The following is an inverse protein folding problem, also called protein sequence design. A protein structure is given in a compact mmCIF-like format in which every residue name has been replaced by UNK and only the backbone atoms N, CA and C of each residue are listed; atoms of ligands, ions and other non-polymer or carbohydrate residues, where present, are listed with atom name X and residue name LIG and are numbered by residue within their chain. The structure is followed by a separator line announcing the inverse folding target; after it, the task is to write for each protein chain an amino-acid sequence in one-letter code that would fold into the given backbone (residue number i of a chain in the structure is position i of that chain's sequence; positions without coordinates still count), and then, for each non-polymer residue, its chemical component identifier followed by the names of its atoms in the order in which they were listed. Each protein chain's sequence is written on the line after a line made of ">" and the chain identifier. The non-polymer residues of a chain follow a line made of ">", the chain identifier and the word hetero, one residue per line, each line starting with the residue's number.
data_IF_541172470902
#
_entry.id   IF_541172470902
#
_cell.length_a   1.000
_cell.length_b   1.000
_cell.length_c   1.000
_cell.angle_alpha   90.00
_cell.angle_beta   90.00
_cell.angle_gamma   90.00
#
_symmetry.space_group_name_H-M   'P 1'
#
loop_
_entity.id
_entity.type
_entity.pdbx_description
1 polymer ?
#
# COMPACT_ATOMS: atom_id res chain seq x y z
N UNK A 1 31.02 -5.95 12.73
CA UNK A 1 30.04 -6.32 12.50
C UNK A 1 29.10 -6.81 13.56
N UNK A 2 28.00 -5.87 13.77
CA UNK A 2 26.92 -6.53 14.83
C UNK A 2 25.62 -6.19 14.22
N UNK A 3 24.49 -6.45 13.59
CA UNK A 3 23.26 -6.26 13.58
C UNK A 3 22.62 -6.64 14.72
N UNK A 4 21.76 -5.35 15.43
CA UNK A 4 20.93 -6.22 17.10
C UNK A 4 19.95 -6.47 15.96
N UNK A 5 19.34 -7.67 16.07
CA UNK A 5 18.18 -8.03 15.74
C UNK A 5 17.16 -8.33 16.77
N UNK A 6 16.19 -7.07 16.39
CA UNK A 6 15.00 -7.28 17.41
C UNK A 6 13.96 -8.54 17.43
N UNK A 7 14.29 -9.64 18.12
CA UNK A 7 13.65 -10.53 18.26
C UNK A 7 11.83 -10.26 18.85
N UNK A 8 10.92 -9.41 18.22
CA UNK A 8 9.62 -10.15 19.19
C UNK A 8 9.15 -11.82 18.97
N UNK A 9 9.10 -11.89 20.68
CA UNK A 9 8.27 -13.29 20.90
C UNK A 9 7.47 -13.69 20.90
N UNK A 10 6.44 -12.87 20.15
CA UNK A 10 5.07 -12.99 19.73
C UNK A 10 4.95 -14.13 18.88
N UNK A 11 4.10 -15.23 19.07
CA UNK A 11 3.70 -16.19 18.22
C UNK A 11 3.03 -15.51 17.21
N UNK A 12 3.56 -15.87 15.90
CA UNK A 12 2.72 -15.41 14.52
C UNK A 12 1.84 -16.33 14.12
N UNK A 13 0.68 -16.49 15.25
CA UNK A 13 -0.59 -17.25 14.77
C UNK A 13 -1.33 -16.26 14.48
N UNK A 14 -1.34 -15.62 12.64
CA UNK A 14 -2.36 -15.38 12.21
C UNK A 14 -3.68 -15.19 12.56
N UNK A 15 -4.25 -14.41 13.18
CA UNK A 15 -5.70 -14.67 13.63
C UNK A 15 -6.34 -15.42 12.44
N UNK A 16 -7.27 -16.97 12.71
CA UNK A 16 -7.71 -18.01 11.32
C UNK A 16 -9.09 -16.67 10.71
N UNK A 17 -9.54 -15.23 12.03
CA UNK A 17 -10.56 -14.73 11.14
C UNK A 17 -10.32 -13.85 10.26
N UNK A 18 -9.12 -13.67 9.89
CA UNK A 18 -8.47 -12.59 8.85
C UNK A 18 -8.93 -13.33 7.24
N UNK A 19 -8.76 -14.49 7.13
CA UNK A 19 -8.58 -14.82 5.91
C UNK A 19 -9.94 -15.44 5.36
N UNK A 20 -11.64 -15.55 5.88
CA UNK A 20 -12.62 -15.76 5.69
C UNK A 20 -13.13 -15.33 4.31
N UNK A 21 -12.94 -14.31 4.06
CA UNK A 21 -13.62 -13.79 2.54
C UNK A 21 -12.26 -12.94 2.02
N UNK A 22 -10.92 -13.45 1.68
CA UNK A 22 -9.33 -12.68 1.07
C UNK A 22 -10.43 -12.67 -0.91
N UNK A 23 -10.53 -11.79 -1.16
CA UNK A 23 -11.18 -12.08 -2.95
C UNK A 23 -9.32 -11.47 -3.43
N UNK A 24 -8.90 -12.32 -4.12
CA UNK A 24 -7.84 -11.96 -4.80
C UNK A 24 -7.73 -11.49 -6.17
N UNK A 25 -7.36 -10.28 -6.24
CA UNK A 25 -7.60 -9.45 -7.31
C UNK A 25 -6.32 -9.68 -7.80
N UNK A 26 -6.52 -10.09 -10.21
CA UNK A 26 -5.16 -9.88 -10.81
C UNK A 26 -4.44 -8.61 -10.90
N UNK A 27 -3.23 -8.56 -11.49
CA UNK A 27 -2.60 -7.55 -11.86
C UNK A 27 -3.81 -6.33 -12.65
N UNK A 28 -3.99 -4.92 -12.47
CA UNK A 28 -4.62 -4.08 -13.44
C UNK A 28 -3.44 -3.54 -14.54
N UNK A 29 -2.05 -3.23 -14.03
CA UNK A 29 -1.28 -3.09 -14.59
C UNK A 29 -0.49 -4.65 -15.42
N UNK A 30 0.02 -4.55 -16.62
CA UNK A 30 0.08 -5.10 -17.74
C UNK A 30 1.57 -5.45 -17.92
N UNK A 31 2.22 -5.03 -17.78
CA UNK A 31 3.92 -4.83 -17.32
C UNK A 31 4.49 -5.67 -16.35
N UNK A 32 5.31 -6.23 -16.45
CA UNK A 32 6.28 -7.02 -15.11
C UNK A 32 6.73 -5.87 -14.22
N UNK A 33 6.34 -6.43 -12.78
CA UNK A 33 6.42 -5.96 -11.55
C UNK A 33 7.93 -5.88 -11.41
N UNK A 34 9.06 -6.31 -11.81
CA UNK A 34 10.59 -5.99 -12.30
C UNK A 34 10.73 -4.70 -12.63
N UNK A 35 9.68 -4.19 -13.06
CA UNK A 35 10.26 -2.99 -13.99
C UNK A 35 9.91 -1.54 -13.34
N UNK A 36 8.86 -1.91 -12.08
CA UNK A 36 8.58 -0.97 -10.97
C UNK A 36 10.08 -0.43 -10.48
N UNK A 37 10.69 0.68 -10.78
CA UNK A 37 11.56 1.15 -9.65
C UNK A 37 10.75 2.09 -8.64
N UNK A 38 11.18 1.79 -7.46
CA UNK A 38 10.95 2.94 -6.47
C UNK A 38 11.96 3.51 -6.11
N UNK A 39 11.44 4.81 -5.66
CA UNK A 39 12.28 6.03 -5.23
C UNK A 39 11.82 6.39 -4.23
N UNK A 40 12.35 6.50 -3.26
CA UNK A 40 11.99 6.72 -2.04
C UNK A 40 12.70 7.81 -1.54
N UNK A 41 11.66 9.00 -0.97
CA UNK A 41 12.68 10.06 -0.03
C UNK A 41 12.51 9.79 0.94
N UNK A 42 14.30 10.01 1.36
CA UNK A 42 14.57 10.15 2.85
C UNK A 42 14.54 11.27 3.49
N UNK A 43 13.95 11.36 4.18
CA UNK A 43 14.05 12.73 5.23
C UNK A 43 15.54 13.60 5.13
N UNK A 44 16.81 12.29 5.66
CA UNK A 44 17.78 12.55 5.72
C UNK A 44 18.40 11.72 4.89
N UNK A 45 18.76 11.89 3.53
CA UNK A 45 19.94 10.79 2.76
C UNK A 45 21.34 11.49 3.14
N UNK A 46 22.13 10.29 3.62
CA UNK A 46 23.29 10.73 3.99
C UNK A 46 24.34 9.81 2.46
N UNK A 47 23.98 9.38 1.82
CA UNK A 47 24.24 8.70 0.37
C UNK A 47 24.06 10.12 -0.74
N UNK A 48 23.10 10.88 -0.52
CA UNK A 48 23.02 11.76 -1.52
C UNK A 48 24.23 13.10 -1.05
N UNK A 49 23.46 13.19 0.03
CA UNK A 49 24.94 14.36 0.39
C UNK A 49 25.91 14.12 0.22
N UNK A 50 26.40 12.93 0.31
CA UNK A 50 27.88 12.82 0.44
C UNK A 50 28.28 12.57 -1.28
N UNK A 51 27.39 11.91 -2.07
CA UNK A 51 27.47 12.49 -3.87
C UNK A 51 27.88 13.68 -4.02
N UNK A 52 27.35 14.36 -3.49
CA UNK A 52 27.21 15.99 -3.54
C UNK A 52 28.43 17.19 -3.03
N UNK A 53 29.16 15.93 -2.44
CA UNK A 53 30.48 16.60 -1.31
C UNK A 53 30.26 16.75 -0.25
N UNK A 54 28.96 16.53 0.29
CA UNK A 54 28.63 16.47 2.17
C UNK A 54 29.02 15.66 2.53
N UNK A 55 30.17 14.88 2.84
CA UNK A 55 30.12 13.53 3.97
C UNK A 55 30.11 14.32 5.34
N UNK A 56 28.99 13.97 5.68
CA UNK A 56 28.43 15.04 7.22
C UNK A 56 28.13 13.50 8.64
N UNK A 57 27.88 12.34 7.63
CA UNK A 57 27.35 10.88 8.42
C UNK A 57 28.03 11.10 9.36
N UNK A 58 29.89 11.19 9.25
CA UNK A 58 30.74 10.66 10.61
C UNK A 58 30.48 11.65 11.96
N UNK A 59 30.15 13.51 11.75
CA UNK A 59 29.66 13.87 12.74
C UNK A 59 28.03 13.07 13.67
N UNK A 60 27.73 12.81 13.04
CA UNK A 60 26.50 12.41 13.56
C UNK A 60 26.41 11.03 13.80
N UNK A 61 26.94 10.15 13.28
CA UNK A 61 27.23 8.46 14.34
C UNK A 61 27.65 9.04 14.87
N UNK A 62 29.32 9.35 15.14
CA UNK A 62 29.80 9.79 16.55
C UNK A 62 29.09 10.62 18.07
N UNK A 63 28.02 11.32 17.56
CA UNK A 63 27.19 11.37 18.44
C UNK A 63 25.87 10.57 18.63
N UNK A 64 25.42 9.06 18.19
CA UNK A 64 25.19 8.47 18.30
C UNK A 64 23.56 8.38 17.79
N UNK A 65 23.62 9.61 16.74
CA UNK A 65 22.31 10.10 16.18
C UNK A 65 21.80 9.33 15.13
N UNK A 66 22.07 8.07 14.73
CA UNK A 66 22.02 6.77 13.92
C UNK A 66 20.43 6.08 13.89
N UNK A 67 20.06 5.60 14.84
CA UNK A 67 18.72 4.97 15.54
C UNK A 67 17.85 6.91 15.39
N UNK A 68 18.29 7.48 15.06
CA UNK A 68 16.89 8.72 15.30
C UNK A 68 16.76 8.50 13.55
N UNK A 69 17.90 9.10 12.90
CA UNK A 69 18.07 9.01 11.57
C UNK A 69 17.24 8.11 10.66
N UNK A 70 17.67 6.61 11.30
CA UNK A 70 16.65 5.64 10.67
C UNK A 70 15.28 5.43 11.06
N UNK A 71 14.90 5.41 12.52
CA UNK A 71 13.50 6.16 12.37
C UNK A 71 12.55 7.58 12.05
N UNK A 72 13.40 8.16 11.78
CA UNK A 72 12.96 9.49 10.92
C UNK A 72 12.80 9.27 9.44
N UNK A 73 13.94 8.35 8.85
CA UNK A 73 13.31 7.68 7.23
C UNK A 73 12.23 6.62 7.37
N UNK A 74 12.33 5.94 8.48
CA UNK A 74 11.08 4.80 8.53
C UNK A 74 11.16 3.57 8.04
N UNK A 75 10.67 2.66 8.07
CA UNK A 75 10.63 1.18 7.08
C UNK A 75 9.74 1.47 5.90
N UNK A 76 10.83 1.61 4.93
CA UNK A 76 9.85 1.35 3.66
C UNK A 76 9.70 -0.42 3.01
N UNK A 77 8.59 -0.45 2.11
CA UNK A 77 8.06 -1.87 2.18
C UNK A 77 7.82 -1.75 0.27
N UNK A 78 9.05 -2.17 -0.04
CA UNK A 78 9.79 -1.94 -1.43
C UNK A 78 8.71 -3.08 -2.15
N UNK A 79 8.22 -4.63 -1.82
CA UNK A 79 7.81 -5.40 -2.72
C UNK A 79 5.78 -5.31 -2.08
N UNK A 80 5.94 -4.37 -1.04
CA UNK A 80 4.49 -4.13 -0.89
C UNK A 80 3.62 -3.06 -1.56
N UNK A 81 4.65 -1.72 -1.58
CA UNK A 81 4.60 -0.82 -2.49
C UNK A 81 4.12 -1.44 -3.83
N UNK A 82 4.89 -2.39 -4.80
CA UNK A 82 5.16 -2.86 -6.38
C UNK A 82 3.66 -3.69 -6.46
N UNK A 83 3.28 -4.67 -5.33
CA UNK A 83 2.50 -5.43 -5.18
C UNK A 83 0.85 -4.32 -4.90
N UNK A 84 0.80 -3.48 -4.22
CA UNK A 84 -0.18 -2.13 -4.49
C UNK A 84 -0.32 -1.60 -5.78
N UNK A 85 1.01 -1.17 -6.47
CA UNK A 85 1.03 -0.11 -7.71
C UNK A 85 0.06 -1.44 -9.07
N UNK A 86 0.68 -2.61 -8.63
CA UNK A 86 0.72 -3.44 -9.75
C UNK A 86 -0.77 -3.70 -9.77
N UNK A 87 -1.91 -3.35 -8.68
CA UNK A 87 -3.00 -4.00 -8.66
C UNK A 87 -4.04 -2.17 -8.34
N UNK A 88 -3.09 -1.28 -8.49
CA UNK A 88 -4.28 -0.27 -8.07
C UNK A 88 -4.50 0.28 -9.48
N UNK A 89 -5.82 0.48 -9.10
CA UNK A 89 -7.05 1.09 -10.32
C UNK A 89 -7.67 2.75 -9.77
N UNK A 90 -7.63 3.49 -10.81
CA UNK A 90 -8.76 4.74 -10.54
C UNK A 90 -9.94 4.66 -10.68
N UNK A 91 -10.62 4.46 -9.59
CA UNK A 91 -11.98 4.51 -9.47
C UNK A 91 -12.82 5.85 -9.59
N UNK A 92 -13.68 6.04 -10.33
CA UNK A 92 -14.24 7.59 -10.88
C UNK A 92 -15.72 6.94 -10.65
N UNK A 93 -16.17 8.27 -10.71
CA UNK A 93 -17.80 8.18 -10.52
C UNK A 93 -18.44 7.42 -11.09
N UNK A 94 -18.19 7.81 -12.57
CA UNK A 94 -18.37 6.74 -14.69
C UNK A 94 -18.24 5.35 -13.66
N UNK A 95 -17.04 4.95 -13.52
CA UNK A 95 -16.81 3.25 -12.85
C UNK A 95 -18.04 2.69 -11.63
N UNK A 96 -18.39 3.76 -10.22
CA UNK A 96 -19.20 3.82 -9.62
C UNK A 96 -20.66 2.69 -10.43
N UNK A 97 -20.54 4.15 -11.20
CA UNK A 97 -22.64 4.11 -11.81
C UNK A 97 -22.67 2.82 -12.63
N UNK A 98 -21.41 2.61 -13.56
CA UNK A 98 -21.56 1.38 -14.27
C UNK A 98 -21.63 -0.35 -13.36
N UNK A 99 -20.94 0.11 -11.88
CA UNK A 99 -21.10 -1.26 -11.09
C UNK A 99 -22.36 -1.20 -9.81
N UNK A 100 -22.73 -0.66 -9.88
CA UNK A 100 -24.50 -0.12 -9.74
C UNK A 100 -25.22 -0.86 -10.83
N UNK A 101 -25.28 -0.26 -12.09
CA UNK A 101 -25.75 -0.86 -13.01
C UNK A 101 -25.84 -2.19 -13.05
N UNK A 102 -24.65 -2.84 -13.53
CA UNK A 102 -24.05 -4.06 -13.57
C UNK A 102 -24.95 -5.15 -11.92
N UNK A 103 -24.65 -4.32 -11.13
CA UNK A 103 -25.54 -5.15 -9.87
C UNK A 103 -26.81 -5.63 -10.08
N UNK A 104 -27.38 -4.04 -10.32
CA UNK A 104 -28.91 -3.96 -10.88
C UNK A 104 -29.54 -5.29 -11.91
N UNK A 105 -28.29 -5.38 -12.47
CA UNK A 105 -28.90 -5.77 -14.42
C UNK A 105 -28.90 -7.45 -13.46
N UNK A 106 -27.58 -7.63 -12.69
CA UNK A 106 -27.72 -9.18 -11.92
C UNK A 106 -28.97 -9.40 -10.84
N UNK A 107 -29.17 -8.37 -10.44
CA UNK A 107 -30.74 -8.64 -10.00
C UNK A 107 -31.28 -7.22 -9.47
N UNK A 108 -32.55 -7.78 -10.59
CA UNK A 108 -33.58 -6.30 -10.38
C UNK A 108 -33.89 -5.84 -9.49
N UNK A 109 -33.83 -6.80 -8.14
CA UNK A 109 -34.44 -6.39 -6.73
C UNK A 109 -33.65 -5.18 -6.25
N UNK A 110 -32.53 -5.03 -6.33
CA UNK A 110 -31.82 -3.88 -5.98
C UNK A 110 -31.76 -2.82 -6.72
N UNK A 111 -32.80 -2.47 -7.65
CA UNK A 111 -32.88 -1.14 -8.51
C UNK A 111 -33.93 0.13 -7.09
N UNK A 112 -33.29 1.13 -7.10
CA UNK A 112 -33.76 2.32 -6.45
C UNK A 112 -33.40 2.16 -4.88
N UNK A 113 -32.06 1.23 -4.77
CA UNK A 113 -31.77 0.99 -3.61
C UNK A 113 -30.02 1.64 -3.21
N UNK A 114 -29.95 1.95 -2.28
CA UNK A 114 -28.96 2.51 -1.85
C UNK A 114 -27.22 1.65 -2.19
N UNK A 115 -26.24 2.30 -2.77
CA UNK A 115 -24.68 1.05 -2.69
C UNK A 115 -24.27 0.27 -1.80
N UNK A 116 -25.12 1.05 -0.44
CA UNK A 116 -24.56 0.16 0.53
C UNK A 116 -25.34 -1.01 1.07
N UNK A 117 -26.83 -1.19 0.14
CA UNK A 117 -28.05 -1.83 0.68
C UNK A 117 -27.65 -2.67 -0.51
N UNK A 118 -27.05 -2.21 -1.64
CA UNK A 118 -26.53 -3.33 -2.72
C UNK A 118 -25.09 -4.16 -2.42
N UNK A 119 -24.86 -4.05 -1.02
CA UNK A 119 -23.47 -4.47 -0.67
C UNK A 119 -22.18 -3.88 -1.13
N UNK A 120 -22.64 -2.98 -1.79
CA UNK A 120 -21.48 -1.96 -2.65
C UNK A 120 -20.16 -1.17 -1.75
N UNK A 121 -19.56 -1.01 -1.97
CA UNK A 121 -19.05 -0.18 -1.22
C UNK A 121 -19.35 1.56 -1.51
N UNK A 122 -19.24 2.54 -0.65
CA UNK A 122 -19.84 4.20 -0.81
C UNK A 122 -18.94 4.69 -1.95
N UNK A 123 -19.18 5.51 -3.09
CA UNK A 123 -18.46 6.45 -3.58
C UNK A 123 -18.54 7.76 -2.82
N UNK A 124 -17.42 8.37 -2.11
CA UNK A 124 -17.22 9.54 -1.64
C UNK A 124 -16.47 10.26 -2.34
N UNK A 125 -15.29 10.13 -3.47
CA UNK A 125 -15.03 10.35 -4.18
C UNK A 125 -14.32 9.76 -5.39
N UNK A 126 -13.39 10.41 -6.22
CA UNK A 126 -12.07 9.42 -6.65
C UNK A 126 -11.29 9.50 -6.06
N UNK A 127 -10.88 7.52 -6.27
CA UNK A 127 -9.89 6.81 -5.17
C UNK A 127 -9.30 5.88 -5.98
N UNK A 128 -8.08 6.05 -5.29
CA UNK A 128 -7.39 4.92 -5.77
C UNK A 128 -7.91 3.57 -5.10
N UNK A 129 -7.69 2.38 -5.80
CA UNK A 129 -8.23 1.06 -5.09
C UNK A 129 -7.69 0.14 -5.40
N UNK A 130 -7.06 -0.69 -4.81
CA UNK A 130 -6.28 -1.68 -4.47
C UNK A 130 -6.41 -2.99 -3.63
N UNK A 131 -5.17 -4.14 -4.26
CA UNK A 131 -5.69 -5.20 -3.05
C UNK A 131 -4.56 -6.09 -3.18
N UNK A 132 -4.12 -6.10 -1.70
CA UNK A 132 -2.80 -6.70 -1.65
C UNK A 132 -3.23 -7.49 -0.06
N UNK A 133 -2.58 -9.18 -0.93
CA UNK A 133 -2.93 -10.06 -0.01
C UNK A 133 -4.56 -10.84 -0.06
N UNK A 134 -5.50 -10.16 -0.84
CA UNK A 134 -6.81 -9.96 -0.59
C UNK A 134 -7.38 -8.99 0.58
N UNK A 135 -6.42 -8.64 0.87
CA UNK A 135 -6.82 -6.93 1.67
C UNK A 135 -7.50 -6.11 0.64
N UNK A 136 -8.12 -5.17 0.77
CA UNK A 136 -8.79 -4.36 -0.39
C UNK A 136 -8.65 -2.74 0.40
N UNK A 137 -7.85 -2.34 -0.25
CA UNK A 137 -6.83 -0.81 0.29
C UNK A 137 -7.78 0.34 -0.42
N UNK A 138 -8.16 1.57 -0.11
CA UNK A 138 -9.15 2.67 -0.59
C UNK A 138 -8.66 4.26 -0.28
N UNK A 139 -8.01 4.75 -1.04
CA UNK A 139 -6.96 5.81 -0.92
C UNK A 139 -8.04 6.64 -1.52
N UNK A 140 -8.61 8.09 -0.60
CA UNK A 140 -8.88 8.86 -1.84
C UNK A 140 -8.41 10.75 -1.27
#
# INVERSE_FOLDING_TARGET
>A
MSASTSTSTNPITIPPFIFKNMEYVGNEIEFSESLLTLLPEKMVDFESLKANGYDVRPYFTAQGWDRYFEMLNGPIYPDLLKHFWMKAKVFTKVKAKQKELLAIERNPSLKGKSRKEMGLLEFTGTQIRSNVCGINLTFS
#
